data_IF_325998809477
#
_entry.id   IF_325998809477
#
_cell.length_a   1.000
_cell.length_b   1.000
_cell.length_c   1.000
_cell.angle_alpha   90.00
_cell.angle_beta   90.00
_cell.angle_gamma   90.00
#
_symmetry.space_group_name_H-M   'P 1'
#
loop_
_entity.id
_entity.type
_entity.pdbx_description
1 polymer ?
#
# COMPACT_ATOMS: atom_id res chain seq x y z
N UNK A 1 9.05 -2.44 -13.04
CA UNK A 1 8.07 -3.21 -13.75
C UNK A 1 8.33 -4.64 -13.30
N UNK A 2 7.36 -5.08 -12.40
CA UNK A 2 7.26 -6.45 -11.94
C UNK A 2 6.70 -7.40 -13.46
N UNK A 3 7.75 -8.22 -12.84
CA UNK A 3 7.63 -9.24 -14.10
C UNK A 3 6.50 -10.35 -13.23
N UNK A 4 5.36 -10.13 -14.24
CA UNK A 4 4.51 -11.00 -14.14
C UNK A 4 4.39 -12.22 -14.35
N UNK A 5 5.53 -12.91 -15.14
CA UNK A 5 6.17 -14.17 -15.74
C UNK A 5 6.08 -15.60 -14.50
N UNK A 6 5.91 -14.93 -13.41
CA UNK A 6 5.98 -15.80 -12.34
C UNK A 6 4.74 -16.20 -11.22
N UNK A 7 4.13 -15.94 -11.86
CA UNK A 7 2.73 -15.76 -11.61
C UNK A 7 2.31 -17.40 -12.02
N UNK A 8 1.60 -17.88 -10.83
CA UNK A 8 1.04 -19.31 -10.72
C UNK A 8 0.07 -19.35 -10.41
N UNK A 9 -0.77 -20.01 -11.22
CA UNK A 9 -2.35 -20.30 -10.93
C UNK A 9 -2.72 -21.85 -10.57
N UNK A 10 -3.42 -21.79 -9.65
CA UNK A 10 -3.92 -22.86 -9.13
C UNK A 10 -5.33 -23.45 -9.44
N UNK A 11 -5.90 -24.66 -9.90
CA UNK A 11 -7.31 -24.84 -9.94
C UNK A 11 -7.39 -26.51 -9.64
N UNK A 12 -8.67 -26.50 -8.88
CA UNK A 12 -9.44 -27.43 -8.78
C UNK A 12 -9.46 -28.22 -9.69
N UNK A 13 -10.51 -29.58 -9.07
CA UNK A 13 -10.53 -30.27 -10.48
C UNK A 13 -11.77 -30.23 -11.52
N UNK A 14 -12.75 -29.10 -11.01
CA UNK A 14 -13.51 -28.85 -11.91
C UNK A 14 -12.53 -27.74 -13.00
N UNK A 15 -11.23 -27.15 -13.03
CA UNK A 15 -10.71 -26.17 -13.54
C UNK A 15 -11.00 -24.61 -13.20
N UNK A 16 -12.02 -24.80 -11.89
CA UNK A 16 -12.16 -23.16 -11.17
C UNK A 16 -10.34 -22.36 -10.71
N UNK A 17 -9.90 -21.59 -10.44
CA UNK A 17 -9.30 -21.29 -10.00
C UNK A 17 -9.04 -20.69 -8.27
N UNK A 18 -8.74 -21.71 -7.61
CA UNK A 18 -9.00 -21.22 -6.13
C UNK A 18 -7.78 -20.65 -5.41
N UNK A 19 -6.31 -20.67 -6.12
CA UNK A 19 -5.35 -20.16 -5.72
C UNK A 19 -4.46 -19.71 -6.78
N UNK A 20 -3.02 -18.85 -6.17
CA UNK A 20 -2.48 -17.92 -6.51
C UNK A 20 -1.17 -18.65 -6.42
N UNK A 21 0.34 -18.67 -6.54
CA UNK A 21 1.61 -18.67 -6.36
C UNK A 21 2.21 -17.61 -7.15
N UNK A 22 2.58 -16.81 -5.51
CA UNK A 22 3.63 -15.44 -6.56
C UNK A 22 4.74 -15.00 -6.15
N UNK A 23 5.67 -14.33 -6.56
CA UNK A 23 7.24 -13.89 -5.62
C UNK A 23 6.65 -12.77 -4.74
N UNK A 24 7.31 -13.19 -3.08
CA UNK A 24 6.91 -12.81 -2.22
C UNK A 24 7.21 -10.91 -2.21
N UNK A 25 8.17 -10.36 -3.33
CA UNK A 25 8.05 -8.79 -3.40
C UNK A 25 6.89 -8.82 -4.18
N UNK A 26 6.36 -9.25 -5.08
CA UNK A 26 4.64 -8.78 -5.55
C UNK A 26 3.97 -9.06 -4.96
N UNK A 27 3.73 -9.95 -3.61
CA UNK A 27 2.76 -9.50 -3.05
C UNK A 27 3.03 -9.15 -1.86
N UNK A 28 4.13 -8.20 -1.58
CA UNK A 28 4.14 -7.17 -0.57
C UNK A 28 3.55 -6.31 -0.86
N UNK A 29 3.94 -5.72 -2.30
CA UNK A 29 3.67 -4.94 -3.23
C UNK A 29 2.15 -4.74 -3.62
N UNK A 30 1.16 -5.80 -3.70
CA UNK A 30 0.05 -5.96 -3.77
C UNK A 30 -0.64 -5.69 -2.10
N UNK A 31 0.41 -5.89 -1.15
CA UNK A 31 -0.43 -5.31 0.17
C UNK A 31 -0.25 -3.91 0.03
N UNK A 32 0.91 -3.21 -0.40
CA UNK A 32 1.27 -2.00 -0.13
C UNK A 32 0.14 -0.92 -0.66
N UNK A 33 -0.76 -1.79 -2.06
CA UNK A 33 -1.33 -1.22 -3.04
C UNK A 33 -2.82 -1.35 -1.66
N UNK A 34 -2.93 -2.17 -1.51
CA UNK A 34 -4.66 -2.84 -0.58
C UNK A 34 -4.06 -1.43 0.37
N UNK A 35 -3.23 -1.33 1.48
CA UNK A 35 -3.72 -0.34 2.52
C UNK A 35 -3.82 1.42 2.00
N UNK A 36 -2.76 1.18 0.62
CA UNK A 36 -3.10 2.61 -0.01
C UNK A 36 -4.74 2.60 -0.31
N UNK A 37 -5.07 1.78 -1.49
CA UNK A 37 -6.83 1.81 -1.44
C UNK A 37 -7.67 1.80 -0.31
N UNK A 38 -7.31 1.33 0.78
CA UNK A 38 -8.00 1.43 1.85
C UNK A 38 -8.08 2.86 2.52
N UNK A 39 -7.10 3.45 2.48
CA UNK A 39 -6.93 4.78 3.02
C UNK A 39 -7.96 5.68 1.77
N UNK A 40 -7.57 5.43 0.49
CA UNK A 40 -8.48 5.99 -0.56
C UNK A 40 -10.05 5.81 -0.85
N UNK A 41 -10.12 4.60 -0.15
CA UNK A 41 -11.58 4.36 0.06
C UNK A 41 -12.63 5.67 0.96
N UNK A 42 -12.48 6.33 1.68
CA UNK A 42 -12.81 7.59 2.09
C UNK A 42 -12.49 8.70 1.48
N UNK A 43 -13.10 9.62 0.87
CA UNK A 43 -12.98 10.77 0.50
C UNK A 43 -12.23 12.00 0.99
N UNK A 44 -12.40 11.72 2.33
CA UNK A 44 -11.66 12.64 3.28
C UNK A 44 -10.21 12.17 3.37
N UNK A 45 -9.83 10.97 3.77
CA UNK A 45 -8.47 10.35 3.91
C UNK A 45 -7.53 10.41 2.52
N UNK A 46 -8.55 10.25 1.14
CA UNK A 46 -8.24 10.71 -0.28
C UNK A 46 -7.38 12.50 -0.08
N UNK A 47 -8.13 13.37 0.37
CA UNK A 47 -7.95 14.58 0.01
C UNK A 47 -7.13 15.12 1.00
N UNK A 48 -6.74 13.75 2.74
CA UNK A 48 -5.46 14.69 3.04
C UNK A 48 -4.37 13.89 2.31
N UNK A 49 -4.74 13.00 2.01
CA UNK A 49 -3.16 12.65 1.25
C UNK A 49 -3.25 13.25 -0.36
N UNK A 50 -3.75 13.83 -0.81
CA UNK A 50 -3.31 14.39 -1.97
C UNK A 50 -2.79 16.07 -1.53
N UNK A 51 -3.45 16.38 -0.53
CA UNK A 51 -3.19 17.55 -0.11
C UNK A 51 -1.53 17.39 0.63
N UNK A 52 -1.12 16.29 1.20
CA UNK A 52 0.07 16.10 1.39
C UNK A 52 1.30 15.78 0.64
N UNK A 53 0.58 15.29 -0.79
CA UNK A 53 1.81 14.72 -1.35
C UNK A 53 1.58 16.44 -1.88
N UNK A 54 1.19 17.31 -1.96
CA UNK A 54 1.92 18.93 -2.61
C UNK A 54 2.12 19.68 -1.57
N UNK A 55 2.47 19.30 -0.03
CA UNK A 55 2.96 20.29 0.44
C UNK A 55 4.84 19.98 0.24
N UNK A 56 5.39 21.20 -0.10
CA UNK A 56 7.04 21.03 -0.26
C UNK A 56 7.66 21.19 1.10
N UNK A 57 6.97 21.63 2.01
CA UNK A 57 7.89 21.92 3.30
C UNK A 57 7.14 20.54 4.40
N UNK A 58 8.02 20.71 5.58
CA UNK A 58 8.34 19.51 6.68
C UNK A 58 8.33 20.35 7.74
N UNK A 59 8.58 19.68 8.93
CA UNK A 59 9.20 19.79 9.94
C UNK A 59 10.38 19.20 10.60
N UNK A 60 10.97 19.55 11.11
CA UNK A 60 12.15 18.74 11.90
C UNK A 60 11.69 17.56 12.71
N UNK A 61 12.15 16.89 12.51
CA UNK A 61 11.92 15.58 13.54
C UNK A 61 11.75 15.90 15.33
N UNK A 62 12.48 16.91 15.44
CA UNK A 62 12.71 16.96 16.63
C UNK A 62 11.38 18.46 17.51
N UNK A 63 11.41 18.65 16.23
CA UNK A 63 10.29 19.84 16.45
C UNK A 63 9.32 18.80 16.47
N UNK A 64 9.32 17.74 15.28
CA UNK A 64 7.96 17.01 15.94
C UNK A 64 7.53 16.32 17.22
N UNK A 65 8.72 15.58 17.80
CA UNK A 65 8.89 14.99 18.97
C UNK A 65 7.94 16.11 20.43
N UNK A 66 9.08 17.53 19.80
CA UNK A 66 8.60 18.37 21.26
C UNK A 66 6.51 18.38 20.90
N UNK A 67 6.36 18.65 19.42
CA UNK A 67 4.80 19.12 19.22
C UNK A 67 3.91 17.87 19.57
N UNK A 68 4.65 16.58 19.63
CA UNK A 68 4.05 15.63 20.29
C UNK A 68 3.98 15.28 21.67
N UNK A 69 5.18 16.15 22.70
CA UNK A 69 5.12 15.66 23.72
C UNK A 69 5.91 14.35 24.05
N UNK A 70 6.75 14.19 23.38
CA UNK A 70 7.23 12.59 23.09
C UNK A 70 9.18 13.01 23.31
N UNK A 71 9.36 14.42 24.14
CA UNK A 71 10.87 14.22 24.71
C UNK A 71 11.15 13.89 26.04
#
# INVERSE_FOLDING_TARGET
>A
MVDDSKVQYISDEQGEVTGVILPIQLWQSILGELETQHLLKSDTMRQRLLDAKQRSEGIAFETALTQLGLE
#
